data_IF_220136714312
#
_entry.id   IF_220136714312
#
_cell.length_a   1.000
_cell.length_b   1.000
_cell.length_c   1.000
_cell.angle_alpha   90.00
_cell.angle_beta   90.00
_cell.angle_gamma   90.00
#
_symmetry.space_group_name_H-M   'P 1'
#
loop_
_entity.id
_entity.type
_entity.pdbx_description
1 polymer ?
#
# COMPACT_ATOMS: atom_id res chain seq x y z
N UNK A 1 23.21 11.55 42.42
CA UNK A 1 21.84 12.17 40.95
C UNK A 1 20.75 11.07 41.13
N UNK A 2 19.82 12.07 40.54
CA UNK A 2 18.35 11.17 41.04
C UNK A 2 17.93 9.94 39.58
N UNK A 3 18.95 9.77 39.09
CA UNK A 3 19.45 8.58 38.28
C UNK A 3 20.37 8.12 37.84
N UNK A 4 20.49 6.82 37.36
CA UNK A 4 21.55 6.12 37.11
C UNK A 4 22.00 5.94 35.71
N UNK A 5 23.15 5.54 35.55
CA UNK A 5 23.35 5.07 33.55
C UNK A 5 22.79 4.13 33.55
N UNK A 6 22.52 3.35 34.19
CA UNK A 6 21.10 1.73 34.00
C UNK A 6 19.62 2.65 34.17
N UNK A 7 19.45 3.37 34.53
CA UNK A 7 18.18 4.20 34.24
C UNK A 7 17.66 4.57 33.03
N UNK A 8 18.87 5.50 32.75
CA UNK A 8 19.08 5.93 31.31
C UNK A 8 19.18 4.66 30.46
N UNK A 9 19.93 3.73 30.04
CA UNK A 9 19.80 2.87 29.46
C UNK A 9 18.43 1.88 29.60
N UNK A 10 18.06 1.45 30.69
CA UNK A 10 16.48 0.73 30.70
C UNK A 10 15.00 2.44 29.88
N UNK A 11 15.81 3.08 30.09
CA UNK A 11 14.51 4.24 29.12
C UNK A 11 14.75 4.27 27.53
N UNK A 12 15.77 3.94 27.17
CA UNK A 12 16.10 3.71 26.09
C UNK A 12 15.20 2.66 25.91
N UNK A 13 15.80 1.17 26.32
CA UNK A 13 15.72 -0.22 25.73
C UNK A 13 13.82 -0.25 25.63
N UNK A 14 13.24 0.85 26.53
CA UNK A 14 11.67 0.58 26.71
C UNK A 14 10.69 1.77 25.84
N UNK A 15 11.60 3.01 25.64
CA UNK A 15 10.90 4.07 24.65
C UNK A 15 11.88 3.77 23.25
N UNK A 16 12.90 3.66 22.80
CA UNK A 16 13.82 3.33 21.74
C UNK A 16 14.27 4.80 21.64
N UNK A 17 14.23 5.48 22.34
CA UNK A 17 14.79 7.24 21.96
C UNK A 17 16.15 7.06 22.05
N UNK A 18 16.47 7.82 21.32
CA UNK A 18 18.08 8.26 21.65
C UNK A 18 18.93 8.44 22.96
N UNK A 19 19.88 8.11 23.34
CA UNK A 19 20.40 8.10 24.59
C UNK A 19 20.75 9.11 25.16
N UNK A 20 20.91 10.11 24.42
CA UNK A 20 21.17 11.60 24.95
C UNK A 20 19.88 12.22 25.71
N UNK A 21 18.58 11.86 24.59
CA UNK A 21 17.74 12.17 25.03
C UNK A 21 16.83 11.49 25.94
N UNK A 22 16.94 10.11 26.32
CA UNK A 22 16.43 9.94 27.57
C UNK A 22 17.50 10.05 28.96
N UNK A 23 18.56 10.60 28.98
CA UNK A 23 19.49 11.47 29.55
C UNK A 23 18.53 12.78 30.45
N UNK A 24 18.16 13.49 29.13
CA UNK A 24 17.95 14.26 28.89
C UNK A 24 16.33 14.80 29.77
N UNK A 25 15.79 13.97 29.33
CA UNK A 25 14.08 13.53 29.82
C UNK A 25 14.63 12.82 31.05
N UNK A 26 15.29 11.99 31.94
CA UNK A 26 15.34 11.74 33.48
C UNK A 26 15.99 12.86 34.02
N UNK A 27 17.06 14.18 33.50
CA UNK A 27 17.52 14.69 34.18
C UNK A 27 16.55 16.01 34.65
N UNK A 28 15.72 15.99 33.36
CA UNK A 28 14.06 17.60 33.13
C UNK A 28 13.05 16.72 34.32
N UNK A 29 12.91 15.48 34.43
CA UNK A 29 12.20 14.93 35.45
C UNK A 29 12.37 14.83 36.52
N UNK A 30 13.72 15.03 36.99
CA UNK A 30 14.44 14.80 38.00
C UNK A 30 14.42 13.11 38.77
N UNK A 31 14.81 12.14 37.80
CA UNK A 31 14.53 11.01 37.79
C UNK A 31 13.27 9.82 37.99
N UNK A 32 12.41 10.62 37.74
CA UNK A 32 10.96 10.33 37.53
C UNK A 32 10.53 10.15 35.83
N UNK A 33 10.84 8.32 36.37
CA UNK A 33 10.63 7.80 34.93
C UNK A 33 9.41 7.74 34.29
N UNK A 34 8.38 7.44 34.93
CA UNK A 34 7.54 8.03 34.31
C UNK A 34 7.35 9.30 33.57
N UNK A 35 7.16 10.20 34.02
CA UNK A 35 7.61 11.61 33.64
C UNK A 35 8.71 11.76 32.52
N UNK A 36 9.67 10.91 32.81
CA UNK A 36 10.54 10.92 31.44
C UNK A 36 10.30 10.23 30.21
N UNK A 37 9.33 9.03 30.05
CA UNK A 37 8.46 8.69 29.47
C UNK A 37 7.45 9.35 28.43
N UNK A 38 6.56 9.97 29.55
CA UNK A 38 6.01 10.90 28.66
C UNK A 38 6.09 11.84 28.57
N UNK A 39 7.61 12.89 28.77
CA UNK A 39 8.23 13.69 28.04
C UNK A 39 9.06 13.22 26.71
N UNK A 40 9.68 12.10 27.01
CA UNK A 40 9.89 11.92 24.87
C UNK A 40 8.92 11.18 24.04
N UNK A 41 7.61 10.75 24.57
CA UNK A 41 6.30 10.94 23.93
C UNK A 41 5.72 12.23 23.61
N UNK A 42 6.07 12.71 24.02
CA UNK A 42 5.58 14.53 23.69
C UNK A 42 6.67 15.00 22.85
N UNK A 43 7.86 14.59 22.92
CA UNK A 43 8.97 14.79 22.03
C UNK A 43 9.03 14.52 20.08
N UNK A 44 8.43 12.96 20.78
CA UNK A 44 8.04 11.96 19.30
C UNK A 44 6.95 12.57 18.74
N UNK A 45 5.91 13.23 19.14
CA UNK A 45 4.90 13.68 18.56
C UNK A 45 5.42 14.89 17.78
N UNK A 46 5.86 15.69 18.29
CA UNK A 46 6.58 17.17 17.98
C UNK A 46 7.89 16.96 16.69
N UNK A 47 8.39 15.73 16.71
CA UNK A 47 9.20 15.59 15.89
C UNK A 47 8.69 15.10 14.45
N UNK A 48 7.38 14.17 14.68
CA UNK A 48 6.86 13.50 14.01
C UNK A 48 5.93 14.64 13.32
N UNK A 49 5.48 16.07 13.73
CA UNK A 49 4.88 16.62 12.60
C UNK A 49 5.60 17.66 11.80
N UNK A 50 6.97 17.84 12.35
CA UNK A 50 7.81 18.25 11.92
C UNK A 50 8.45 17.70 10.22
N UNK A 51 8.60 16.56 10.53
CA UNK A 51 8.68 15.77 9.49
C UNK A 51 7.59 15.12 8.05
N UNK A 52 6.23 15.38 9.22
CA UNK A 52 5.33 15.22 8.19
C UNK A 52 4.95 15.91 6.70
N UNK A 53 5.59 17.12 6.68
CA UNK A 53 5.14 17.76 5.08
C UNK A 53 6.70 17.09 4.64
N UNK A 54 7.50 16.26 4.03
CA UNK A 54 8.38 15.48 3.91
C UNK A 54 7.96 14.47 3.23
N UNK A 55 8.33 14.62 1.52
CA UNK A 55 7.55 13.31 0.94
C UNK A 55 7.92 12.08 0.92
N UNK A 56 6.93 11.21 1.51
CA UNK A 56 7.56 9.64 1.72
C UNK A 56 7.02 8.73 0.73
N UNK A 57 7.24 8.23 -0.06
CA UNK A 57 7.06 7.92 -1.41
C UNK A 57 7.86 6.33 -1.32
N UNK A 58 8.45 6.05 -0.34
CA UNK A 58 9.67 4.97 -0.50
C UNK A 58 8.40 4.03 0.42
N UNK A 59 8.93 2.93 1.35
CA UNK A 59 8.09 2.11 2.01
C UNK A 59 7.98 0.56 1.68
N UNK A 60 6.72 -0.30 2.17
CA UNK A 60 6.70 -1.38 1.52
C UNK A 60 4.98 -1.07 1.89
N UNK A 61 4.12 -1.74 1.02
CA UNK A 61 3.07 -3.15 1.20
C UNK A 61 2.74 -4.32 1.45
N UNK A 62 2.10 -4.16 2.63
CA UNK A 62 1.49 -5.43 3.68
C UNK A 62 0.15 -6.00 3.11
N UNK A 63 0.26 -7.20 3.26
CA UNK A 63 -1.19 -8.19 2.70
C UNK A 63 -0.93 -8.97 3.57
N UNK A 64 -2.49 -9.46 4.37
CA UNK A 64 -2.63 -10.12 5.58
C UNK A 64 -4.05 -10.95 4.82
N UNK A 65 -4.22 -12.25 5.27
CA UNK A 65 -5.28 -13.33 4.87
C UNK A 65 -5.67 -14.23 5.61
N UNK A 66 -6.91 -14.47 6.33
CA UNK A 66 -7.52 -15.28 7.04
C UNK A 66 -8.98 -15.71 6.18
N UNK A 67 -9.07 -16.97 6.16
CA UNK A 67 -9.93 -17.18 5.47
C UNK A 67 -10.70 -16.82 3.68
N UNK A 68 -11.68 -16.22 3.86
CA UNK A 68 -12.59 -15.62 3.16
C UNK A 68 -12.07 -14.23 2.83
N UNK A 69 -11.31 -13.60 4.23
CA UNK A 69 -11.34 -12.29 4.19
C UNK A 69 -9.38 -11.88 3.76
N UNK A 70 -9.19 -10.89 3.42
CA UNK A 70 -8.37 -10.41 3.22
C UNK A 70 -8.09 -8.74 3.37
N UNK A 71 -6.56 -8.35 3.19
CA UNK A 71 -6.39 -6.91 3.46
C UNK A 71 -4.96 -6.26 2.57
N UNK A 72 -4.98 -5.57 1.92
CA UNK A 72 -3.64 -4.56 1.99
C UNK A 72 -3.66 -3.26 2.74
N UNK A 73 -2.22 -3.25 3.01
CA UNK A 73 -2.16 -1.78 3.84
C UNK A 73 -0.77 -1.11 3.42
N UNK A 74 -1.14 -0.21 2.52
CA UNK A 74 0.34 0.79 2.21
C UNK A 74 0.98 1.66 3.26
N UNK A 75 2.17 1.59 3.93
CA UNK A 75 3.13 2.71 4.60
C UNK A 75 4.36 2.79 4.09
N UNK A 76 4.06 4.33 4.01
CA UNK A 76 5.43 5.09 3.43
C UNK A 76 6.39 5.40 4.45
N UNK A 77 7.64 5.44 3.74
CA UNK A 77 8.77 5.77 4.44
C UNK A 77 9.43 7.03 3.29
N UNK A 78 10.26 8.19 3.59
CA UNK A 78 10.89 9.15 2.35
C UNK A 78 12.07 8.10 2.12
N UNK A 79 12.73 6.79 2.32
CA UNK A 79 14.11 6.24 1.45
C UNK A 79 13.52 4.88 1.77
N UNK A 80 14.28 4.10 0.65
CA UNK A 80 14.16 2.63 0.57
C UNK A 80 15.22 1.79 1.61
N UNK A 81 15.82 2.40 2.16
CA UNK A 81 16.61 1.65 3.50
C UNK A 81 15.61 1.81 4.60
N UNK A 82 14.51 2.60 4.91
CA UNK A 82 13.63 2.04 5.80
C UNK A 82 12.79 1.14 5.40
N UNK A 83 12.48 0.78 4.40
CA UNK A 83 11.81 -0.42 3.77
C UNK A 83 12.60 -1.61 4.08
N UNK A 84 14.07 -1.60 4.49
CA UNK A 84 14.65 -2.50 4.93
C UNK A 84 15.22 -2.81 6.33
N UNK A 85 14.55 -1.80 7.19
CA UNK A 85 14.42 -1.52 8.68
C UNK A 85 13.74 -3.01 9.43
N UNK A 86 14.30 -3.40 10.23
CA UNK A 86 13.07 -4.54 10.83
C UNK A 86 11.94 -4.22 11.92
N UNK A 87 12.31 -2.82 12.17
CA UNK A 87 11.47 -2.29 13.36
C UNK A 87 10.14 -1.83 12.45
N UNK A 88 10.64 -1.11 11.24
CA UNK A 88 9.52 -1.06 10.17
C UNK A 88 9.06 -1.98 9.34
N UNK A 89 9.23 -3.12 9.15
CA UNK A 89 8.84 -4.80 8.89
C UNK A 89 7.99 -5.36 9.90
N UNK A 90 8.41 -4.63 10.99
CA UNK A 90 7.50 -5.48 12.06
C UNK A 90 5.99 -4.74 12.05
N UNK A 91 6.17 -3.08 12.27
CA UNK A 91 5.06 -2.54 12.33
C UNK A 91 4.38 -2.64 11.28
N UNK A 92 4.75 -2.28 9.69
CA UNK A 92 4.07 -2.55 8.76
C UNK A 92 2.80 -4.21 8.57
N UNK A 93 4.09 -5.25 9.26
CA UNK A 93 3.55 -6.63 9.11
C UNK A 93 2.25 -6.51 10.16
N UNK A 94 2.50 -5.96 11.57
CA UNK A 94 1.88 -5.51 13.00
C UNK A 94 0.23 -4.79 12.62
N UNK A 95 0.74 -3.71 11.79
CA UNK A 95 -0.81 -2.78 11.58
C UNK A 95 -1.56 -3.47 10.24
N UNK A 96 -0.87 -4.69 9.62
CA UNK A 96 -1.83 -5.38 8.45
C UNK A 96 -2.76 -6.26 9.28
N UNK A 97 -2.04 -6.98 10.40
CA UNK A 97 -2.89 -7.64 11.07
C UNK A 97 -3.99 -7.61 12.00
N UNK A 98 -3.27 -6.20 12.31
CA UNK A 98 -4.49 -5.19 13.12
C UNK A 98 -5.92 -5.08 12.12
N UNK A 99 -5.42 -4.46 11.34
CA UNK A 99 -6.35 -4.07 9.86
C UNK A 99 -7.09 -5.52 9.46
N UNK A 100 -6.85 -6.77 9.21
CA UNK A 100 -7.39 -7.58 8.98
C UNK A 100 -8.29 -7.94 10.00
N UNK A 101 -7.87 -8.33 11.91
CA UNK A 101 -8.36 -8.53 12.36
C UNK A 101 -9.75 -7.46 13.14
N UNK A 102 -9.32 -6.42 12.84
CA UNK A 102 -10.65 -5.50 13.18
C UNK A 102 -11.24 -4.89 12.39
N UNK A 103 -11.42 -5.38 10.66
CA UNK A 103 -11.83 -4.90 9.58
C UNK A 103 -12.08 -3.55 9.64
N UNK A 104 -10.74 -2.90 9.85
CA UNK A 104 -10.64 -1.30 9.61
C UNK A 104 -10.73 -1.05 7.69
N UNK A 105 -11.62 -0.37 7.65
CA UNK A 105 -12.12 0.00 5.98
C UNK A 105 -10.90 1.31 6.03
N UNK A 106 -10.32 2.01 7.24
CA UNK A 106 -10.50 3.75 6.81
C UNK A 106 -9.01 4.04 7.89
N UNK A 107 -8.23 4.61 7.44
CA UNK A 107 -7.04 4.39 7.88
C UNK A 107 -6.91 4.83 9.09
N UNK A 108 -7.86 6.01 9.54
CA UNK A 108 -7.68 6.41 10.88
C UNK A 108 -8.61 5.84 11.70
N UNK A 109 -9.28 4.63 11.37
CA UNK A 109 -9.67 3.92 12.16
C UNK A 109 -8.65 2.86 12.36
N UNK A 110 -7.39 2.56 11.50
CA UNK A 110 -6.61 1.56 11.50
C UNK A 110 -5.60 2.56 12.69
N UNK A 111 -5.26 3.72 12.66
CA UNK A 111 -4.43 4.54 13.65
C UNK A 111 -5.14 4.53 14.94
N UNK A 112 -6.08 4.54 15.18
CA UNK A 112 -6.90 4.65 16.63
C UNK A 112 -7.04 2.92 17.27
N UNK A 113 -6.70 1.71 16.30
CA UNK A 113 -7.16 0.68 17.07
C UNK A 113 -5.77 0.58 17.55
N UNK A 114 -5.64 -0.69 18.59
CA UNK A 114 -4.63 -0.88 19.44
C UNK A 114 -3.88 -1.70 19.19
N UNK A 115 -2.26 -1.38 19.17
CA UNK A 115 -1.20 -2.10 18.66
C UNK A 115 -1.10 -3.58 19.80
N UNK A 116 -0.75 -4.58 19.30
CA UNK A 116 -0.46 -5.88 19.80
C UNK A 116 0.82 -5.04 21.33
N UNK A 117 1.52 -4.61 20.56
CA UNK A 117 2.75 -4.18 21.48
C UNK A 117 2.45 -3.32 22.88
N UNK A 118 0.98 -2.84 22.93
CA UNK A 118 0.48 -2.12 23.85
C UNK A 118 0.37 -0.45 22.84
N UNK A 119 -0.45 0.66 23.24
CA UNK A 119 -0.48 1.63 22.81
C UNK A 119 -1.70 1.56 21.35
N UNK A 120 -1.68 2.71 20.72
CA UNK A 120 -2.47 2.77 19.11
C UNK A 120 -1.31 2.20 18.51
N UNK A 121 -2.14 2.13 17.26
CA UNK A 121 -0.85 1.94 16.12
C UNK A 121 -0.86 3.21 15.73
N UNK A 122 -1.03 4.43 16.00
CA UNK A 122 -0.86 5.84 15.83
C UNK A 122 0.25 6.10 16.49
N UNK A 123 0.69 5.67 17.80
CA UNK A 123 1.33 5.61 18.96
C UNK A 123 2.90 5.32 18.55
N UNK A 124 2.41 3.52 18.18
CA UNK A 124 4.03 3.18 17.37
C UNK A 124 4.22 3.96 16.22
N UNK A 125 3.12 4.19 15.23
CA UNK A 125 3.54 5.37 14.07
C UNK A 125 4.89 6.13 14.32
N UNK A 126 3.87 7.29 15.32
CA UNK A 126 4.70 8.17 15.92
C UNK A 126 6.36 7.74 16.63
N UNK A 127 6.21 7.06 17.08
CA UNK A 127 7.16 5.93 17.47
C UNK A 127 8.55 5.80 16.86
N UNK A 128 8.38 5.36 15.80
CA UNK A 128 9.00 5.23 14.46
C UNK A 128 9.26 6.33 13.55
N UNK A 129 8.64 7.25 13.59
CA UNK A 129 9.10 8.32 12.85
C UNK A 129 10.03 8.90 13.83
N UNK A 130 9.92 8.90 15.26
CA UNK A 130 10.79 9.56 16.29
C UNK A 130 12.24 8.29 16.32
N UNK A 131 12.38 7.54 16.50
CA UNK A 131 13.72 6.88 16.49
C UNK A 131 14.20 6.10 15.02
N UNK A 132 13.54 5.89 14.09
CA UNK A 132 14.03 6.08 12.85
C UNK A 132 14.47 7.45 12.42
N UNK A 133 13.78 8.63 12.57
CA UNK A 133 14.10 9.89 12.06
C UNK A 133 13.69 10.66 10.75
N UNK A 134 12.89 9.54 10.14
CA UNK A 134 12.15 9.64 8.66
C UNK A 134 10.77 9.84 9.23
N UNK A 135 10.07 10.82 8.31
CA UNK A 135 8.32 10.76 7.45
C UNK A 135 7.96 9.01 7.40
N UNK A 136 7.05 8.71 8.26
CA UNK A 136 6.04 7.60 7.89
C UNK A 136 5.05 8.23 7.95
N UNK A 137 4.14 7.12 6.90
CA UNK A 137 2.55 7.38 7.08
C UNK A 137 1.99 6.13 6.79
N UNK A 138 1.01 5.59 7.49
CA UNK A 138 0.04 4.84 7.05
C UNK A 138 -0.82 5.66 5.99
N UNK A 139 -0.65 4.85 4.67
CA UNK A 139 -1.22 5.88 3.52
C UNK A 139 -2.54 5.45 3.27
N UNK A 140 -2.96 4.36 3.14
CA UNK A 140 -3.99 3.26 2.28
C UNK A 140 -4.37 2.10 2.77
N UNK A 141 -5.23 1.61 2.51
CA UNK A 141 -5.80 0.50 3.57
C UNK A 141 -7.10 -0.24 2.51
N UNK A 142 -7.31 -1.39 1.84
CA UNK A 142 -8.54 -1.86 1.69
C UNK A 142 -8.71 -3.83 1.57
N UNK A 143 -9.75 -4.05 2.04
CA UNK A 143 -10.28 -5.23 1.55
C UNK A 143 -10.99 -5.81 1.17
N UNK A 144 -10.85 -7.05 1.37
CA UNK A 144 -11.70 -7.62 -0.57
C UNK A 144 -11.95 -9.25 0.92
N UNK A 145 -13.55 -9.61 0.60
CA UNK A 145 -13.84 -10.35 1.26
C UNK A 145 -14.74 -11.03 0.10
N UNK A 146 -14.65 -12.62 0.53
CA UNK A 146 -16.15 -13.62 -0.35
C UNK A 146 -16.54 -14.08 1.00
N UNK A 147 -18.02 -15.02 0.49
CA UNK A 147 -19.21 -15.29 1.52
C UNK A 147 -18.65 -16.80 1.60
N UNK A 148 -18.31 -17.46 0.65
CA UNK A 148 -18.04 -19.06 -0.07
C UNK A 148 -16.61 -18.57 -0.65
N UNK A 149 -15.77 -19.59 -0.48
CA UNK A 149 -13.92 -19.38 -1.45
C UNK A 149 -12.90 -18.92 -0.66
N UNK A 150 -11.96 -18.13 -1.48
CA UNK A 150 -10.87 -18.12 -0.69
C UNK A 150 -10.51 -16.92 -1.31
N UNK A 151 -9.56 -15.86 -1.01
CA UNK A 151 -8.88 -14.73 -1.30
C UNK A 151 -7.36 -15.24 -1.13
N UNK A 152 -6.93 -14.96 -1.91
CA UNK A 152 -5.45 -15.34 -2.43
C UNK A 152 -4.41 -14.01 -2.92
N UNK A 153 -3.46 -14.14 -1.89
CA UNK A 153 -2.48 -13.25 -1.50
C UNK A 153 -1.42 -13.53 -2.53
N UNK A 154 -1.11 -12.29 -3.32
CA UNK A 154 0.26 -12.27 -4.43
C UNK A 154 1.45 -11.04 -3.71
N UNK A 155 2.53 -11.35 -3.77
CA UNK A 155 3.85 -10.43 -3.28
C UNK A 155 4.76 -9.81 -4.39
N UNK A 156 4.96 -8.99 -4.98
CA UNK A 156 5.91 -8.96 -6.22
C UNK A 156 6.62 -8.21 -5.77
N UNK A 157 8.59 -8.01 -6.13
CA UNK A 157 9.43 -7.72 -5.14
C UNK A 157 9.24 -7.57 -3.85
N UNK A 158 9.39 -8.80 -2.72
CA UNK A 158 9.05 -8.78 -1.86
C UNK A 158 10.28 -8.62 -1.27
N UNK A 159 10.22 -7.79 -0.02
CA UNK A 159 11.25 -7.71 0.94
C UNK A 159 11.35 -8.79 2.19
N UNK A 160 10.12 -9.59 2.25
CA UNK A 160 9.92 -9.94 3.57
C UNK A 160 8.62 -10.56 3.07
N UNK A 161 7.78 -11.78 3.92
CA UNK A 161 6.99 -12.66 3.82
C UNK A 161 5.70 -11.86 4.04
N UNK A 162 5.19 -11.54 3.26
CA UNK A 162 3.85 -10.82 3.08
C UNK A 162 3.93 -9.60 2.58
N UNK A 163 5.45 -8.81 2.42
CA UNK A 163 5.88 -7.55 2.66
C UNK A 163 6.72 -6.93 1.08
N UNK A 164 6.14 -5.46 0.31
CA UNK A 164 6.91 -5.67 -0.27
C UNK A 164 6.13 -4.61 -1.82
N UNK A 165 7.01 -4.21 -2.54
CA UNK A 165 6.50 -3.05 -3.48
C UNK A 165 5.36 -3.43 -4.13
N UNK A 166 4.61 -4.44 -4.16
CA UNK A 166 3.42 -4.33 -4.71
C UNK A 166 2.80 -5.88 -3.90
N UNK A 167 1.79 -5.15 -3.34
CA UNK A 167 0.72 -6.38 -2.88
C UNK A 167 -0.49 -6.47 -3.35
N UNK A 168 -1.09 -8.02 -4.05
CA UNK A 168 -1.90 -7.87 -4.87
C UNK A 168 -2.98 -9.22 -3.41
N UNK A 169 -3.88 -8.85 -3.92
CA UNK A 169 -5.21 -9.08 -3.42
C UNK A 169 -6.23 -10.28 -4.44
N UNK A 170 -6.49 -11.63 -4.35
CA UNK A 170 -7.78 -11.76 -5.45
C UNK A 170 -8.63 -12.36 -4.89
N UNK A 171 -9.95 -12.40 -4.82
CA UNK A 171 -11.32 -12.42 -4.12
C UNK A 171 -12.07 -13.33 -4.92
N UNK A 172 -12.10 -14.61 -5.07
CA UNK A 172 -12.74 -15.72 -5.82
C UNK A 172 -13.83 -16.26 -4.98
N UNK A 173 -14.99 -16.10 -5.28
CA UNK A 173 -15.94 -16.60 -4.96
C UNK A 173 -16.83 -18.41 -5.57
N UNK A 174 -16.61 -18.66 -5.07
CA UNK A 174 -16.76 -20.35 -5.40
C UNK A 174 -17.50 -21.87 -4.70
N UNK A 175 -17.70 -22.73 -4.96
CA UNK A 175 -17.89 -23.80 -3.69
C UNK A 175 -16.78 -24.68 -4.72
N UNK A 176 -16.01 -24.50 -5.77
CA UNK A 176 -14.72 -25.16 -5.92
C UNK A 176 -14.03 -25.49 -4.94
N UNK A 177 -12.88 -26.33 -4.74
CA UNK A 177 -11.85 -27.02 -4.07
C UNK A 177 -10.54 -25.95 -3.76
N UNK A 178 -10.84 -25.74 -2.76
CA UNK A 178 -9.82 -24.32 -2.66
C UNK A 178 -8.25 -24.37 -3.23
N UNK A 179 -7.83 -25.51 -3.61
CA UNK A 179 -7.06 -25.73 -3.80
C UNK A 179 -6.74 -25.45 -5.62
N UNK A 180 -7.69 -25.34 -6.15
CA UNK A 180 -8.22 -24.85 -7.42
C UNK A 180 -8.40 -23.32 -7.38
N UNK A 181 -9.28 -23.16 -6.53
CA UNK A 181 -9.13 -21.85 -6.47
C UNK A 181 -8.46 -20.63 -5.84
N UNK A 182 -7.01 -21.61 -5.35
CA UNK A 182 -5.70 -20.39 -4.92
C UNK A 182 -4.61 -21.05 -6.31
N UNK A 183 -4.77 -21.66 -6.96
CA UNK A 183 -3.92 -22.06 -8.00
C UNK A 183 -4.41 -21.11 -9.16
N UNK A 184 -5.85 -20.89 -9.66
CA UNK A 184 -6.53 -19.64 -10.41
C UNK A 184 -5.96 -18.55 -9.72
N UNK A 185 -6.33 -18.11 -8.48
CA UNK A 185 -6.29 -16.73 -7.98
C UNK A 185 -4.87 -16.21 -8.23
N UNK A 186 -3.92 -17.70 -7.66
CA UNK A 186 -2.42 -16.97 -7.84
C UNK A 186 -1.85 -16.57 -9.07
N UNK A 187 -2.42 -17.38 -9.96
CA UNK A 187 -2.48 -16.70 -12.06
C UNK A 187 -3.08 -15.36 -11.99
N UNK A 188 -4.11 -15.34 -11.61
CA UNK A 188 -4.70 -14.03 -11.64
C UNK A 188 -3.70 -13.22 -11.07
N UNK A 189 -3.54 -13.07 -9.78
CA UNK A 189 -2.65 -12.16 -8.91
C UNK A 189 -1.05 -11.71 -9.87
N UNK A 190 -0.47 -12.66 -10.36
CA UNK A 190 0.26 -12.10 -11.28
C UNK A 190 0.01 -11.48 -12.33
N UNK A 191 -1.15 -11.33 -13.15
CA UNK A 191 -1.21 -11.05 -13.94
C UNK A 191 -1.56 -9.75 -13.22
N UNK A 192 -2.53 -9.03 -12.63
CA UNK A 192 -2.92 -8.22 -12.12
C UNK A 192 -1.89 -7.21 -11.63
N UNK A 193 -0.82 -7.65 -11.10
CA UNK A 193 0.91 -6.88 -10.56
C UNK A 193 1.29 -6.37 -12.06
N UNK A 194 1.31 -6.97 -12.76
CA UNK A 194 1.81 -6.83 -14.43
C UNK A 194 0.98 -6.40 -15.00
N UNK A 195 -0.28 -5.87 -15.17
CA UNK A 195 -1.08 -5.47 -16.15
C UNK A 195 -1.50 -4.36 -15.58
N UNK A 196 -1.97 -4.10 -14.23
CA UNK A 196 -2.44 -3.15 -13.40
C UNK A 196 -3.58 -2.63 -14.21
N UNK A 197 -4.65 -3.16 -13.98
CA UNK A 197 -6.28 -3.09 -13.96
C UNK A 197 -6.22 -2.32 -13.38
N UNK A 198 -7.25 -0.91 -13.52
CA UNK A 198 -7.41 -0.22 -13.11
C UNK A 198 -8.99 0.06 -12.43
N UNK A 199 -9.78 -1.08 -12.87
CA UNK A 199 -11.06 -1.91 -12.70
C UNK A 199 -11.36 -3.26 -12.72
N UNK A 200 -12.05 -3.94 -11.58
CA UNK A 200 -12.79 -4.77 -12.17
C UNK A 200 -13.72 -5.13 -13.59
N UNK A 201 -14.37 -4.14 -14.27
CA UNK A 201 -14.98 -4.10 -15.11
C UNK A 201 -14.79 -2.72 -15.87
N UNK A 202 -15.30 -2.67 -17.24
CA UNK A 202 -15.33 -0.88 -17.61
C UNK A 202 -16.04 -0.31 -17.09
N UNK A 203 -17.52 -0.46 -16.53
CA UNK A 203 -18.55 -0.18 -15.50
C UNK A 203 -17.71 0.76 -14.16
N UNK A 204 -16.52 0.36 -14.11
CA UNK A 204 -15.35 0.85 -12.48
C UNK A 204 -15.04 1.39 -12.93
N UNK A 205 -14.87 1.86 -14.31
CA UNK A 205 -13.78 2.88 -14.42
C UNK A 205 -14.27 4.19 -13.76
N UNK A 206 -13.19 4.78 -13.39
CA UNK A 206 -13.04 6.13 -13.28
C UNK A 206 -13.95 7.21 -13.95
N UNK A 207 -15.08 7.66 -14.01
CA UNK A 207 -15.99 8.60 -15.15
C UNK A 207 -15.23 9.88 -15.62
N UNK A 208 -14.42 10.59 -14.22
CA UNK A 208 -13.54 11.55 -14.91
C UNK A 208 -12.36 10.96 -15.81
N UNK A 209 -11.71 9.81 -15.46
CA UNK A 209 -10.75 9.56 -16.16
C UNK A 209 -11.14 8.95 -17.67
N UNK A 210 -12.63 8.77 -17.77
CA UNK A 210 -13.08 8.16 -19.11
C UNK A 210 -13.07 9.16 -19.28
N UNK A 211 -13.72 10.73 -18.82
CA UNK A 211 -14.53 11.58 -20.01
C UNK A 211 -12.75 12.63 -20.22
N UNK A 212 -11.88 12.31 -19.71
CA UNK A 212 -10.68 12.80 -19.99
C UNK A 212 -9.87 11.98 -21.29
N UNK A 213 -10.09 10.93 -21.18
CA UNK A 213 -10.03 9.76 -22.48
C UNK A 213 -10.54 10.57 -23.58
N UNK A 214 -11.73 10.52 -23.18
CA UNK A 214 -12.81 10.98 -24.21
C UNK A 214 -12.54 12.08 -25.50
N UNK A 215 -11.63 12.84 -24.52
CA UNK A 215 -11.92 14.28 -24.86
C UNK A 215 -10.26 13.92 -25.76
N UNK A 216 -9.23 13.30 -25.19
CA UNK A 216 -8.03 13.14 -26.14
C UNK A 216 -8.26 12.05 -27.08
N UNK A 217 -9.12 11.85 -27.00
CA UNK A 217 -9.67 10.92 -28.80
C UNK A 217 -10.38 11.83 -29.34
N UNK A 218 -11.66 12.75 -28.94
CA UNK A 218 -12.31 13.73 -29.98
C UNK A 218 -10.91 14.49 -30.43
N UNK A 219 -9.85 15.14 -29.78
CA UNK A 219 -8.69 15.92 -30.54
C UNK A 219 -8.22 15.20 -31.42
N UNK A 220 -7.96 13.59 -31.03
CA UNK A 220 -7.63 13.23 -32.08
C UNK A 220 -7.85 12.69 -33.61
N UNK A 221 -9.83 12.77 -33.15
CA UNK A 221 -10.38 11.98 -34.34
C UNK A 221 -10.53 13.52 -35.25
N UNK A 222 -10.28 14.64 -34.56
CA UNK A 222 -10.84 15.82 -35.31
C UNK A 222 -9.47 16.16 -35.92
N UNK A 223 -8.32 15.72 -36.15
CA UNK A 223 -7.05 15.88 -36.63
C UNK A 223 -6.98 14.71 -38.37
N UNK A 224 -8.53 13.97 -38.08
CA UNK A 224 -8.00 13.17 -39.11
C UNK A 224 -8.69 12.96 -40.48
N UNK A 225 -9.62 14.35 -40.38
CA UNK A 225 -9.93 14.98 -41.42
C UNK A 225 -11.32 14.27 -42.30
N UNK A 226 -11.65 13.12 -41.33
CA UNK A 226 -12.79 12.37 -41.57
C UNK A 226 -14.13 13.25 -41.13
N UNK A 227 -15.37 13.25 -41.95
CA UNK A 227 -16.58 13.49 -41.31
C UNK A 227 -16.96 13.02 -39.96
N UNK A 228 -17.74 14.07 -39.34
CA UNK A 228 -17.75 13.91 -38.16
C UNK A 228 -18.87 12.57 -37.58
N UNK A 229 -19.41 11.99 -38.26
CA UNK A 229 -20.12 10.77 -37.74
C UNK A 229 -18.77 9.98 -37.68
N UNK A 230 -17.72 9.27 -38.97
CA UNK A 230 -17.32 8.83 -38.78
C UNK A 230 -15.86 9.23 -36.93
N UNK A 231 -15.77 10.92 -36.93
CA UNK A 231 -14.82 11.14 -35.95
C UNK A 231 -15.44 10.38 -34.40
N UNK A 232 -17.08 10.87 -34.64
CA UNK A 232 -17.80 10.26 -33.36
C UNK A 232 -17.22 8.89 -33.47
N UNK A 233 -17.75 7.58 -34.25
CA UNK A 233 -17.35 6.40 -34.18
C UNK A 233 -15.73 6.01 -33.63
N UNK A 234 -15.00 6.96 -34.20
CA UNK A 234 -13.34 6.88 -34.01
C UNK A 234 -13.26 6.82 -32.33
N UNK A 235 -13.95 7.96 -31.71
CA UNK A 235 -14.11 8.49 -30.15
C UNK A 235 -14.75 7.01 -29.15
N UNK A 236 -15.40 6.73 -29.89
CA UNK A 236 -16.42 5.41 -29.13
C UNK A 236 -15.77 4.36 -29.36
N UNK A 237 -15.01 4.10 -30.36
CA UNK A 237 -14.04 2.80 -30.66
C UNK A 237 -12.74 3.29 -29.77
N UNK A 238 -12.07 4.36 -29.25
CA UNK A 238 -11.08 4.55 -28.46
C UNK A 238 -11.19 4.22 -27.37
N UNK A 239 -12.61 4.76 -26.38
CA UNK A 239 -12.62 4.89 -25.05
C UNK A 239 -13.51 3.46 -25.00
N UNK A 240 -14.20 2.96 -26.08
CA UNK A 240 -14.11 1.04 -25.56
C UNK A 240 -12.85 0.36 -25.27
N UNK A 241 -11.96 0.61 -26.43
CA UNK A 241 -10.82 0.26 -26.28
C UNK A 241 -9.89 0.19 -24.92
N UNK A 242 -10.09 1.80 -24.80
CA UNK A 242 -9.44 2.02 -23.06
C UNK A 242 -9.82 1.29 -21.93
N UNK A 243 -11.23 1.45 -22.11
CA UNK A 243 -12.24 0.32 -20.84
C UNK A 243 -11.74 -0.96 -21.38
N UNK A 244 -11.66 -1.65 -22.37
CA UNK A 244 -11.21 -2.72 -22.66
C UNK A 244 -10.27 -3.48 -21.75
N UNK A 245 -8.77 -2.53 -22.12
CA UNK A 245 -7.31 -2.72 -21.65
C UNK A 245 -7.17 -2.40 -20.11
N UNK A 246 -8.28 -1.75 -19.66
CA UNK A 246 -8.08 -0.97 -18.21
C UNK A 246 -8.97 -1.94 -17.57
N UNK A 247 -10.08 -2.72 -17.71
CA UNK A 247 -10.80 -3.62 -16.79
C UNK A 247 -10.29 -4.82 -16.70
N UNK A 248 -9.95 -5.87 -15.48
CA UNK A 248 -9.52 -6.66 -15.50
C UNK A 248 -10.29 -7.92 -16.11
N UNK A 249 -11.17 -8.15 -16.02
CA UNK A 249 -11.92 -9.11 -16.30
C UNK A 249 -12.18 -9.07 -18.47
N UNK A 250 -11.73 -8.18 -18.52
CA UNK A 250 -11.43 -7.84 -20.31
C UNK A 250 -10.22 -7.64 -20.83
N UNK A 251 -9.41 -7.69 -19.81
CA UNK A 251 -8.07 -8.08 -20.16
C UNK A 251 -7.48 -8.87 -20.77
N UNK A 252 -6.36 -9.01 -22.10
CA UNK A 252 -5.63 -10.61 -22.09
C UNK A 252 -4.80 -10.83 -21.33
N UNK A 253 -5.19 -11.70 -21.05
CA UNK A 253 -4.61 -12.34 -19.97
C UNK A 253 -2.84 -12.74 -20.30
N UNK A 254 -1.75 -12.44 -19.21
CA UNK A 254 -0.68 -12.32 -19.72
C UNK A 254 0.23 -13.31 -19.80
N UNK A 255 -0.12 -14.76 -19.10
CA UNK A 255 0.22 -15.77 -19.23
C UNK A 255 0.51 -16.63 -20.90
N UNK A 256 -0.85 -16.66 -21.63
CA UNK A 256 -1.33 -17.15 -22.11
C UNK A 256 -1.44 -16.33 -23.70
N UNK A 257 -1.31 -14.57 -23.81
CA UNK A 257 -1.96 -13.38 -24.23
C UNK A 257 -2.50 -13.85 -25.46
N UNK A 258 -3.85 -14.85 -25.11
CA UNK A 258 -4.92 -15.29 -26.04
C UNK A 258 -6.48 -14.94 -24.96
N UNK A 259 -6.78 -15.22 -24.20
CA UNK A 259 -8.03 -15.25 -23.25
C UNK A 259 -7.76 -14.16 -22.74
N UNK A 260 -9.03 -13.96 -22.52
CA UNK A 260 -9.49 -12.71 -21.48
C UNK A 260 -9.41 -12.91 -20.11
N UNK A 261 -9.20 -12.38 -19.05
CA UNK A 261 -9.18 -13.06 -18.01
C UNK A 261 -10.89 -13.74 -17.40
N UNK A 262 -12.17 -13.17 -18.09
CA UNK A 262 -13.16 -13.31 -17.85
C UNK A 262 -13.60 -15.02 -18.27
N UNK A 263 -12.79 -15.42 -19.59
CA UNK A 263 -12.66 -16.29 -20.04
C UNK A 263 -11.67 -17.32 -19.45
N UNK A 264 -10.38 -17.31 -18.94
CA UNK A 264 -9.89 -18.05 -17.88
C UNK A 264 -10.67 -18.63 -16.75
N UNK A 265 -11.18 -17.56 -15.80
CA UNK A 265 -12.52 -17.52 -14.92
C UNK A 265 -12.90 -18.90 -15.06
N UNK A 266 -13.93 -18.38 -16.40
CA UNK A 266 -15.16 -19.39 -16.86
C UNK A 266 -14.65 -20.59 -17.41
N UNK A 267 -13.35 -20.88 -17.79
CA UNK A 267 -12.91 -22.08 -18.10
C UNK A 267 -12.54 -22.88 -16.62
N UNK A 268 -11.94 -22.58 -15.80
CA UNK A 268 -11.67 -23.26 -14.76
C UNK A 268 -12.90 -23.30 -13.85
N UNK A 269 -14.09 -22.61 -13.62
CA UNK A 269 -15.50 -22.76 -13.13
C UNK A 269 -15.35 -23.90 -14.09
N UNK A 270 -15.95 -24.08 -15.37
CA UNK A 270 -16.33 -25.55 -16.23
C UNK A 270 -15.27 -26.63 -15.91
N UNK A 271 -13.83 -26.47 -15.92
CA UNK A 271 -13.30 -27.67 -15.01
C UNK A 271 -13.82 -28.29 -13.68
N UNK A 272 -14.02 -27.25 -12.97
CA UNK A 272 -13.87 -27.61 -11.56
C UNK A 272 -15.77 -27.95 -11.48
N UNK A 273 -16.76 -27.92 -12.42
CA UNK A 273 -17.77 -28.40 -13.05
C UNK A 273 -19.21 -27.49 -11.41
N UNK A 274 -18.51 -25.94 -11.29
CA UNK A 274 -19.16 -25.34 -10.48
C UNK A 274 -18.77 -23.93 -10.75
N UNK A 275 -19.97 -22.42 -10.41
CA UNK A 275 -19.17 -21.39 -10.84
C UNK A 275 -18.29 -20.86 -10.08
N UNK A 276 -17.24 -19.77 -10.81
CA UNK A 276 -16.35 -19.43 -10.20
C UNK A 276 -16.46 -17.91 -10.62
N UNK A 277 -16.16 -17.35 -9.13
CA UNK A 277 -16.42 -15.51 -9.90
C UNK A 277 -15.76 -14.99 -9.01
N UNK A 278 -15.04 -13.63 -10.04
CA UNK A 278 -13.34 -12.85 -9.52
C UNK A 278 -14.47 -11.78 -9.21
N UNK A 279 -14.87 -11.68 -7.76
CA UNK A 279 -15.63 -10.65 -7.44
C UNK A 279 -14.92 -9.04 -7.40
N UNK A 280 -13.58 -9.74 -6.27
CA UNK A 280 -13.15 -8.23 -5.90
C UNK A 280 -11.35 -8.56 -6.05
N UNK A 281 -10.88 -7.36 -5.99
CA UNK A 281 -9.40 -7.64 -6.12
C UNK A 281 -8.95 -6.04 -5.38
N UNK A 282 -7.16 -6.65 -4.96
CA UNK A 282 -6.60 -5.32 -4.44
C UNK A 282 -5.24 -5.13 -5.28
N UNK A 283 -4.63 -4.18 -5.87
CA UNK A 283 -3.24 -3.76 -6.38
C UNK A 283 -2.99 -2.48 -5.95
N UNK A 284 -1.81 -2.87 -4.52
CA UNK A 284 -0.96 -1.64 -4.33
C UNK A 284 0.37 -1.65 -4.67
N UNK A 285 0.48 -0.59 -5.52
CA UNK A 285 2.17 -0.44 -6.10
C UNK A 285 2.77 0.94 -4.63
N UNK A 286 3.93 0.88 -4.15
CA UNK A 286 4.32 1.54 -3.74
C UNK A 286 4.27 2.91 -4.04
N UNK A 287 4.03 3.97 -3.47
CA UNK A 287 4.41 5.30 -4.00
C UNK A 287 3.41 5.75 -5.31
N UNK A 288 2.31 4.80 -5.60
CA UNK A 288 1.60 4.90 -6.68
C UNK A 288 0.82 6.62 -6.74
N UNK A 289 1.19 7.75 -7.22
CA UNK A 289 0.92 8.81 -7.10
C UNK A 289 0.85 9.55 -6.29
N UNK A 290 1.99 9.24 -5.93
CA UNK A 290 3.20 10.43 -5.57
C UNK A 290 3.76 10.90 -6.13
N UNK A 291 4.49 12.24 -6.58
CA UNK A 291 5.48 12.84 -7.12
C UNK A 291 6.75 12.85 -6.54
N UNK A 292 7.31 12.57 -6.63
CA UNK A 292 9.17 12.46 -6.32
C UNK A 292 9.73 13.35 -6.88
N UNK A 293 9.97 14.41 -5.74
CA UNK A 293 11.37 15.01 -6.19
C UNK A 293 12.81 14.80 -6.65
N UNK A 294 12.80 15.13 -7.86
CA UNK A 294 14.37 14.54 -8.24
C UNK A 294 15.54 15.97 -7.95
N UNK A 295 16.10 15.04 -7.00
CA UNK A 295 17.54 16.38 -6.23
C UNK A 295 18.14 15.97 -7.39
N UNK A 296 19.73 16.87 -7.55
CA UNK A 296 20.41 16.64 -8.47
C UNK A 296 21.45 16.81 -7.40
N UNK A 297 22.15 15.72 -7.06
CA UNK A 297 22.90 15.31 -5.65
C UNK A 297 24.29 16.24 -5.88
N UNK A 298 24.54 16.47 -7.39
CA UNK A 298 26.20 17.48 -7.36
C UNK A 298 25.81 18.54 -7.48
N UNK A 299 24.61 19.21 -7.68
CA UNK A 299 24.38 20.57 -7.37
C UNK A 299 23.78 20.56 -5.86
N UNK A 300 23.58 20.06 -5.22
CA UNK A 300 23.38 20.03 -3.81
C UNK A 300 24.65 19.68 -2.84
N UNK A 301 25.49 18.79 -3.94
CA UNK A 301 26.66 18.67 -3.51
C UNK A 301 27.60 20.29 -3.50
N UNK A 302 27.74 21.12 -4.82
CA UNK A 302 28.08 22.06 -5.07
C UNK A 302 27.49 23.36 -4.17
N UNK A 303 26.44 23.12 -3.85
CA UNK A 303 25.39 24.48 -2.72
C UNK A 303 26.10 24.76 -1.49
N UNK A 304 26.26 22.76 -0.96
CA UNK A 304 26.48 22.68 0.42
C UNK A 304 28.24 22.76 0.70
N UNK A 305 29.40 22.70 -0.39
CA UNK A 305 30.04 23.25 -0.32
C UNK A 305 30.69 24.77 -0.82
N UNK A 306 29.63 25.30 -0.73
CA UNK A 306 29.87 27.31 -1.58
C UNK A 306 30.57 27.31 -2.86
N UNK A 307 30.86 26.00 -3.90
CA UNK A 307 31.28 25.75 -5.42
C UNK A 307 29.63 26.15 -6.21
N UNK A 308 30.03 27.35 -6.53
CA UNK A 308 29.30 27.82 -8.15
C UNK A 308 29.33 27.03 -9.29
#
# INVERSE_FOLDING_TARGET
MAYTAADVKNLRERTGAGMMDCKKALEEAAGDFEAAVDALRSKGLAAAAKKSSRTAAEGLVGVAVSGTKGVAVEVNSETDFVAKNDQFQDFVRKATDVALNTGATEVEVLKAAAYPDGGTVSDKLTNNVATIGENQQLRRIKHVAVSNGVVVPYMHNAAAPNLGKIGVLVALESEAPAATLEALGKQIAMHIAAAFPQALTAEGLDAELIARERKIAAEKAAESGKPAEVQAKMVDGAVAKYAKENALLSQIFVMDNKSTIQQVVDAAGKEAGTKIALVDYVRFQLGEGIEKEETDFAAEVAAAAGIK
#
